data_IF_735226920359
#
_entry.id   IF_735226920359
#
_cell.length_a   1.000
_cell.length_b   1.000
_cell.length_c   1.000
_cell.angle_alpha   90.00
_cell.angle_beta   90.00
_cell.angle_gamma   90.00
#
_symmetry.space_group_name_H-M   'P 1'
#
loop_
_entity.id
_entity.type
_entity.pdbx_description
1 polymer ?
#
# COMPACT_ATOMS: atom_id res chain seq x y z
N UNK A 1 -42.89 -47.03 -7.12
CA UNK A 1 -41.79 -46.83 -8.03
C UNK A 1 -40.54 -45.69 -7.72
N UNK A 2 -39.58 -46.93 -7.44
CA UNK A 2 -38.23 -45.82 -7.21
C UNK A 2 -37.39 -45.03 -8.17
N UNK A 3 -38.20 -45.36 -9.85
CA UNK A 3 -37.22 -44.87 -10.80
C UNK A 3 -37.89 -43.26 -10.99
N UNK A 4 -38.55 -42.49 -10.25
CA UNK A 4 -38.78 -41.13 -10.22
C UNK A 4 -37.56 -40.32 -9.75
N UNK A 5 -36.66 -41.38 -9.71
CA UNK A 5 -35.14 -40.04 -9.07
C UNK A 5 -34.84 -39.61 -10.47
N UNK A 6 -35.34 -38.35 -10.61
CA UNK A 6 -35.37 -37.77 -11.80
C UNK A 6 -33.88 -37.58 -12.46
N UNK A 7 -33.41 -37.46 -13.49
CA UNK A 7 -32.19 -37.13 -14.01
C UNK A 7 -31.81 -35.48 -13.72
N UNK A 8 -32.41 -34.86 -12.82
CA UNK A 8 -32.02 -33.48 -12.27
C UNK A 8 -31.57 -33.68 -10.64
N UNK A 9 -31.32 -34.74 -9.92
CA UNK A 9 -29.99 -34.70 -9.06
C UNK A 9 -28.51 -35.02 -9.38
N UNK A 10 -29.10 -35.88 -10.67
CA UNK A 10 -27.20 -36.27 -11.14
C UNK A 10 -26.65 -34.88 -11.94
N UNK A 11 -27.80 -33.85 -12.57
CA UNK A 11 -27.26 -32.92 -13.00
C UNK A 11 -26.83 -31.69 -12.10
N UNK A 12 -27.38 -31.70 -10.74
CA UNK A 12 -27.41 -30.68 -9.40
C UNK A 12 -26.02 -31.04 -8.90
N UNK A 13 -25.61 -32.53 -8.84
CA UNK A 13 -24.27 -32.37 -8.23
C UNK A 13 -22.79 -32.21 -9.43
N UNK A 14 -23.42 -32.75 -10.87
CA UNK A 14 -22.42 -32.22 -11.88
C UNK A 14 -22.52 -30.30 -11.89
N UNK A 15 -23.81 -29.81 -11.77
CA UNK A 15 -23.28 -28.29 -11.90
C UNK A 15 -22.45 -27.94 -10.98
N UNK A 16 -22.66 -28.47 -9.16
CA UNK A 16 -21.93 -28.31 -8.35
C UNK A 16 -20.28 -28.29 -8.66
N UNK A 17 -20.30 -29.59 -9.18
CA UNK A 17 -18.23 -29.68 -9.60
C UNK A 17 -18.40 -28.71 -10.81
N UNK A 18 -19.30 -27.99 -11.66
CA UNK A 18 -18.80 -27.35 -12.61
C UNK A 18 -18.78 -25.63 -12.02
N UNK A 19 -19.49 -25.24 -11.15
CA UNK A 19 -19.04 -24.17 -9.95
C UNK A 19 -18.42 -24.68 -9.04
N UNK A 20 -17.18 -24.47 -9.07
CA UNK A 20 -16.11 -24.48 -8.01
C UNK A 20 -16.59 -23.13 -7.49
N UNK A 21 -17.21 -23.08 -6.60
CA UNK A 21 -16.85 -21.50 -5.83
C UNK A 21 -15.27 -20.91 -5.05
N UNK A 22 -15.03 -22.53 -4.96
CA UNK A 22 -13.18 -22.15 -4.16
C UNK A 22 -12.61 -21.51 -5.13
N UNK A 23 -12.65 -21.70 -6.85
CA UNK A 23 -11.46 -21.36 -7.52
C UNK A 23 -12.35 -19.78 -8.28
N UNK A 24 -13.82 -19.58 -8.02
CA UNK A 24 -14.16 -17.80 -8.34
C UNK A 24 -13.27 -17.05 -7.17
N UNK A 25 -13.39 -18.12 -6.00
CA UNK A 25 -12.75 -17.25 -4.63
C UNK A 25 -11.37 -16.24 -5.08
N UNK A 26 -10.65 -17.14 -5.89
CA UNK A 26 -9.06 -16.95 -5.79
C UNK A 26 -8.87 -15.95 -6.71
N UNK A 27 -9.52 -14.80 -7.23
CA UNK A 27 -9.07 -13.06 -7.46
C UNK A 27 -8.97 -12.95 -5.52
N UNK A 28 -8.14 -13.15 -5.05
CA UNK A 28 -8.03 -12.77 -3.62
C UNK A 28 -6.95 -11.58 -4.27
N UNK A 29 -7.36 -10.28 -4.32
CA UNK A 29 -7.11 -9.25 -4.68
C UNK A 29 -4.76 -9.14 -3.98
N UNK A 30 -4.21 -10.37 -3.43
CA UNK A 30 -2.80 -9.74 -3.05
C UNK A 30 -2.47 -8.65 -3.62
N UNK A 31 -2.39 -7.34 -3.14
CA UNK A 31 -2.03 -6.34 -3.57
C UNK A 31 -0.31 -6.59 -3.49
N UNK A 32 0.24 -6.96 -4.13
CA UNK A 32 1.49 -7.27 -4.15
C UNK A 32 1.93 -6.75 -3.57
N UNK A 33 2.94 -6.72 -1.91
CA UNK A 33 3.82 -5.85 -1.59
C UNK A 33 4.62 -5.12 -1.78
N UNK A 34 5.31 -5.88 -2.80
CA UNK A 34 6.00 -5.36 -3.94
C UNK A 34 5.76 -3.89 -4.66
N UNK A 35 5.00 -3.68 -4.63
CA UNK A 35 3.34 -2.35 -5.53
C UNK A 35 3.76 -1.43 -4.31
N UNK A 36 2.78 -1.85 -3.20
CA UNK A 36 3.03 -1.10 -2.13
C UNK A 36 4.30 -0.42 -1.90
N UNK A 37 5.74 -1.17 -1.63
CA UNK A 37 6.63 -1.05 -1.16
C UNK A 37 6.98 0.29 -2.67
N UNK A 38 6.40 0.53 -3.69
CA UNK A 38 7.23 0.74 -5.04
C UNK A 38 6.65 1.81 -4.82
N UNK A 39 5.04 2.51 -4.57
CA UNK A 39 4.72 3.25 -4.02
C UNK A 39 5.21 4.24 -3.08
N UNK A 40 5.56 3.69 -1.93
CA UNK A 40 6.31 3.79 -0.84
C UNK A 40 7.56 4.72 -1.56
N UNK A 41 8.22 4.16 -2.28
CA UNK A 41 9.90 4.54 -2.36
C UNK A 41 9.67 5.52 -3.48
N UNK A 42 8.23 5.58 -4.55
CA UNK A 42 8.58 6.95 -5.02
C UNK A 42 8.02 8.05 -4.71
N UNK A 43 7.09 7.41 -3.49
CA UNK A 43 6.72 8.84 -2.77
C UNK A 43 7.81 9.59 -2.11
N UNK A 44 8.83 8.60 -0.93
CA UNK A 44 10.04 8.97 -1.05
C UNK A 44 10.68 9.25 -1.99
N UNK A 45 11.58 9.06 -3.18
CA UNK A 45 11.78 10.02 -3.92
C UNK A 45 11.31 11.54 -4.64
N UNK A 46 10.22 11.46 -4.93
CA UNK A 46 9.23 12.19 -5.14
C UNK A 46 9.40 13.67 -3.96
N UNK A 47 9.36 13.38 -2.86
CA UNK A 47 9.20 14.29 -1.57
C UNK A 47 10.60 14.65 -1.75
N UNK A 48 11.40 14.13 -1.52
CA UNK A 48 12.93 14.04 -1.41
C UNK A 48 13.58 14.78 -2.67
N UNK A 49 13.17 14.81 -3.63
CA UNK A 49 13.72 15.79 -4.93
C UNK A 49 12.58 17.17 -4.69
N UNK A 50 11.63 17.20 -4.05
CA UNK A 50 11.22 18.62 -3.82
C UNK A 50 11.65 19.64 -2.68
N UNK A 51 12.07 18.40 -1.78
CA UNK A 51 12.92 19.17 -0.87
C UNK A 51 14.33 19.27 -1.19
N UNK A 52 14.95 18.87 -1.97
CA UNK A 52 16.59 18.86 -1.91
C UNK A 52 16.34 20.25 -3.27
N UNK A 53 15.34 20.52 -3.87
CA UNK A 53 15.32 21.78 -4.63
C UNK A 53 14.73 22.90 -3.71
N UNK A 54 14.23 22.71 -2.56
CA UNK A 54 13.79 24.41 -1.70
C UNK A 54 14.82 24.57 -0.67
N UNK A 55 15.27 23.21 0.10
CA UNK A 55 16.65 22.80 0.96
C UNK A 55 18.17 22.75 0.07
N UNK A 56 19.21 23.51 0.32
CA UNK A 56 20.73 23.41 0.03
C UNK A 56 20.85 21.45 0.41
N UNK A 57 20.08 20.90 0.87
CA UNK A 57 20.39 19.77 1.17
C UNK A 57 20.63 18.32 0.45
N UNK A 58 21.27 17.41 0.66
CA UNK A 58 22.11 16.59 -0.13
C UNK A 58 21.18 15.70 -0.26
N UNK A 59 20.65 15.12 -2.02
CA UNK A 59 19.55 13.96 -1.76
C UNK A 59 19.34 13.15 -1.03
N UNK A 60 20.64 12.68 -0.12
CA UNK A 60 20.70 11.43 0.63
C UNK A 60 20.01 12.02 2.16
N UNK A 61 20.45 13.23 2.17
CA UNK A 61 19.71 13.58 3.49
C UNK A 61 17.98 13.55 3.65
N UNK A 62 17.54 14.55 2.60
CA UNK A 62 16.50 14.70 2.00
C UNK A 62 15.58 13.10 1.75
N UNK A 63 15.89 12.15 1.23
CA UNK A 63 15.68 11.23 1.22
C UNK A 63 15.27 10.07 2.98
N UNK A 64 16.44 10.57 3.39
CA UNK A 64 16.39 9.95 4.92
C UNK A 64 15.51 10.38 5.65
N UNK A 65 15.52 11.38 5.66
CA UNK A 65 14.44 12.70 6.25
C UNK A 65 12.74 11.66 6.15
N UNK A 66 12.88 11.94 4.66
CA UNK A 66 11.23 11.51 4.09
C UNK A 66 10.98 10.08 4.82
N UNK A 67 12.28 9.20 4.33
CA UNK A 67 12.17 7.49 5.18
C UNK A 67 11.82 7.56 6.86
N UNK A 68 12.94 8.17 7.48
CA UNK A 68 12.12 7.99 9.11
C UNK A 68 11.19 8.54 9.32
N UNK A 69 10.70 9.77 8.54
CA UNK A 69 9.30 10.51 8.91
C UNK A 69 8.21 9.53 8.51
N UNK A 70 8.05 8.45 7.34
CA UNK A 70 7.21 7.73 6.92
C UNK A 70 7.25 6.43 7.43
N UNK A 71 8.32 5.76 7.48
CA UNK A 71 8.48 4.56 8.37
C UNK A 71 8.06 4.88 9.93
N UNK A 72 7.64 5.95 10.60
CA UNK A 72 7.22 6.89 12.10
C UNK A 72 8.63 6.51 13.21
N UNK A 73 9.81 5.92 12.66
CA UNK A 73 10.95 6.09 13.30
C UNK A 73 11.43 7.09 14.04
N UNK A 74 11.28 8.24 12.78
CA UNK A 74 11.10 9.65 13.59
C UNK A 74 12.49 10.36 14.28
N UNK A 75 13.23 9.48 14.43
CA UNK A 75 14.67 10.08 14.87
C UNK A 75 14.39 11.31 15.31
N UNK A 76 14.20 12.38 14.30
CA UNK A 76 14.48 13.91 14.76
C UNK A 76 16.18 14.29 14.51
N UNK A 77 16.80 13.88 13.80
CA UNK A 77 18.35 14.14 13.98
C UNK A 77 18.47 15.16 13.00
N UNK A 78 17.70 14.91 11.43
CA UNK A 78 17.79 15.81 10.70
C UNK A 78 16.24 16.81 10.44
N UNK A 79 16.77 18.09 10.77
CA UNK A 79 15.47 18.95 10.73
C UNK A 79 15.68 19.95 9.75
N UNK A 80 14.65 21.01 9.15
CA UNK A 80 15.46 21.68 8.19
C UNK A 80 15.30 22.62 8.90
N UNK A 81 16.38 23.58 8.45
CA UNK A 81 16.56 24.85 9.10
C UNK A 81 15.76 26.08 8.55
N UNK A 82 15.25 26.04 7.84
CA UNK A 82 14.15 26.94 7.14
C UNK A 82 12.74 26.74 7.69
N UNK A 83 12.24 27.83 8.30
CA UNK A 83 11.36 28.18 9.18
C UNK A 83 10.03 27.73 8.34
N UNK A 84 10.06 27.63 6.83
CA UNK A 84 8.91 27.57 6.14
C UNK A 84 7.93 26.33 6.16
N UNK A 85 8.63 25.16 6.03
CA UNK A 85 8.68 24.11 6.29
C UNK A 85 8.01 23.33 7.28
N UNK A 86 8.34 23.48 8.55
CA UNK A 86 7.93 23.51 9.60
C UNK A 86 6.38 23.05 9.59
N UNK A 87 5.77 24.25 9.46
CA UNK A 87 3.95 23.70 8.59
C UNK A 87 3.65 22.66 8.10
N UNK A 88 4.75 22.12 7.07
CA UNK A 88 3.81 21.34 6.59
C UNK A 88 4.29 19.39 6.96
N UNK A 89 5.63 20.19 7.77
CA UNK A 89 5.40 18.76 8.75
C UNK A 89 5.05 18.79 10.12
N UNK A 90 4.35 19.56 10.46
CA UNK A 90 3.48 19.92 11.31
C UNK A 90 2.16 19.23 11.14
N UNK A 91 1.81 19.31 9.85
CA UNK A 91 0.31 19.08 9.44
C UNK A 91 0.56 17.26 9.20
N UNK A 92 1.75 16.50 8.77
CA UNK A 92 2.12 15.37 8.58
C UNK A 92 1.98 14.42 10.14
N UNK A 93 2.47 15.57 10.74
CA UNK A 93 2.84 14.84 12.49
C UNK A 93 1.34 14.81 13.23
N UNK A 94 0.42 15.65 12.33
CA UNK A 94 -1.13 15.74 13.20
C UNK A 94 -2.00 14.37 12.55
N UNK A 95 -1.65 14.22 11.39
CA UNK A 95 -2.31 13.05 10.61
C UNK A 95 -2.13 11.93 10.94
N UNK A 96 -1.46 11.75 12.39
CA UNK A 96 -0.42 10.19 12.58
C UNK A 96 -0.90 10.49 14.45
N UNK A 97 -2.18 11.52 14.50
CA UNK A 97 -2.51 11.39 15.93
C UNK A 97 -4.46 10.54 15.97
#
# INVERSE_FOLDING_TARGET
DPELRSPEKSNEEAAKQLINWDDLALDKTEVPLVLVFAILLFYIAFGGLLFAFFEPWTYTDAFYFCFVSLTTIGFGDLVPESQEYTLILLELKLLKL
#
